data_IF_874362342788
#
_entry.id   IF_874362342788
#
_cell.length_a   1.000
_cell.length_b   1.000
_cell.length_c   1.000
_cell.angle_alpha   90.00
_cell.angle_beta   90.00
_cell.angle_gamma   90.00
#
_symmetry.space_group_name_H-M   'P 1'
#
loop_
_entity.id
_entity.type
_entity.pdbx_description
1 polymer ?
#
# COMPACT_ATOMS: atom_id res chain seq x y z
N UNK A 1 -14.35 61.98 -25.94
CA UNK A 1 -13.76 61.89 -24.44
C UNK A 1 -15.45 60.74 -24.48
N UNK A 2 -14.60 59.61 -24.19
CA UNK A 2 -15.38 58.42 -23.87
C UNK A 2 -15.29 58.12 -22.11
N UNK A 3 -16.63 57.68 -21.74
CA UNK A 3 -16.30 57.81 -20.32
C UNK A 3 -16.37 56.22 -19.89
N UNK A 4 -15.64 55.74 -19.07
CA UNK A 4 -15.44 54.17 -18.86
C UNK A 4 -16.59 54.08 -17.66
N UNK A 5 -17.16 52.86 -18.59
CA UNK A 5 -18.38 51.93 -17.81
C UNK A 5 -17.77 51.64 -16.35
N UNK A 6 -18.37 51.73 -15.20
CA UNK A 6 -18.23 51.39 -13.96
C UNK A 6 -18.15 49.69 -14.49
N UNK A 7 -17.36 49.22 -13.90
CA UNK A 7 -16.80 48.00 -13.40
C UNK A 7 -17.99 47.57 -11.98
N UNK A 8 -19.04 46.95 -12.03
CA UNK A 8 -19.63 46.71 -11.28
C UNK A 8 -18.79 46.09 -10.03
N UNK A 9 -18.02 46.26 -8.89
CA UNK A 9 -17.83 45.67 -8.13
C UNK A 9 -18.35 44.26 -7.04
N UNK A 10 -19.39 43.96 -7.10
CA UNK A 10 -20.19 42.65 -6.69
C UNK A 10 -19.57 41.88 -8.08
N UNK A 11 -19.69 41.78 -9.39
CA UNK A 11 -19.24 41.13 -10.22
C UNK A 11 -17.74 40.65 -9.96
N UNK A 12 -16.85 41.48 -9.60
CA UNK A 12 -15.72 40.87 -9.53
C UNK A 12 -15.44 40.06 -8.05
N UNK A 13 -16.37 39.98 -7.02
CA UNK A 13 -16.44 39.37 -5.99
C UNK A 13 -17.44 38.24 -5.96
N UNK A 14 -18.20 37.70 -7.39
CA UNK A 14 -18.34 36.89 -7.59
C UNK A 14 -17.29 35.74 -8.73
N UNK A 15 -16.56 36.59 -9.42
CA UNK A 15 -15.66 35.65 -9.97
C UNK A 15 -14.22 35.00 -8.91
N UNK A 16 -14.11 36.17 -8.01
CA UNK A 16 -12.80 35.64 -7.19
C UNK A 16 -13.28 34.72 -6.09
N UNK A 17 -15.06 34.76 -5.62
CA UNK A 17 -15.42 33.59 -5.49
C UNK A 17 -15.57 32.08 -5.95
N UNK A 18 -16.38 32.36 -7.03
CA UNK A 18 -16.14 30.90 -8.25
C UNK A 18 -14.55 30.24 -8.39
N UNK A 19 -13.38 31.81 -8.30
CA UNK A 19 -12.20 30.98 -8.05
C UNK A 19 -11.19 29.98 -7.01
N UNK A 20 -11.99 30.74 -5.48
CA UNK A 20 -12.09 30.30 -4.35
C UNK A 20 -12.88 28.77 -4.57
N UNK A 21 -13.80 28.91 -4.86
CA UNK A 21 -14.55 27.16 -4.99
C UNK A 21 -14.04 26.26 -5.57
N UNK A 22 -13.16 26.91 -6.62
CA UNK A 22 -12.83 25.81 -7.89
C UNK A 22 -10.96 25.33 -7.61
N UNK A 23 -10.43 25.78 -6.04
CA UNK A 23 -9.93 25.69 -5.65
C UNK A 23 -9.57 24.88 -3.96
N UNK A 24 -11.25 24.26 -3.77
CA UNK A 24 -11.23 22.97 -2.86
C UNK A 24 -10.27 21.98 -3.66
N UNK A 25 -9.18 22.42 -3.04
CA UNK A 25 -8.07 21.19 -2.93
C UNK A 25 -8.84 19.88 -2.56
N UNK A 26 -9.24 19.04 -4.18
CA UNK A 26 -9.71 17.94 -3.56
C UNK A 26 -7.98 17.06 -3.03
N UNK A 27 -8.53 16.78 -1.71
CA UNK A 27 -7.37 16.32 -0.64
C UNK A 27 -7.51 14.60 -1.24
N UNK A 28 -6.63 14.30 -2.28
CA UNK A 28 -7.03 13.01 -2.71
C UNK A 28 -6.97 12.21 -1.60
N UNK A 29 -7.76 11.38 -1.57
CA UNK A 29 -8.24 9.73 -0.55
C UNK A 29 -7.39 9.23 0.32
N UNK A 30 -6.43 9.32 0.43
CA UNK A 30 -4.90 9.00 1.08
C UNK A 30 -4.63 9.57 2.00
N UNK A 31 -4.83 11.07 2.29
CA UNK A 31 -4.49 11.67 3.72
C UNK A 31 -5.44 11.92 4.71
N UNK A 32 -4.97 10.28 5.50
CA UNK A 32 -5.46 9.88 6.45
C UNK A 32 -4.83 11.26 8.24
N UNK A 33 -5.52 12.24 8.21
CA UNK A 33 -5.37 12.46 9.54
C UNK A 33 -5.81 11.92 10.49
N UNK A 34 -4.62 11.14 11.54
CA UNK A 34 -5.28 10.80 12.70
C UNK A 34 -4.31 11.95 14.43
N UNK A 35 -5.43 11.51 15.02
CA UNK A 35 -5.04 12.45 16.04
C UNK A 35 -3.47 11.95 16.93
N UNK A 36 -3.07 12.74 17.46
CA UNK A 36 -1.56 12.50 17.96
C UNK A 36 -2.19 11.91 19.57
N UNK A 37 -3.20 11.14 19.85
CA UNK A 37 -3.30 9.79 20.73
C UNK A 37 -2.02 8.97 20.84
N UNK A 38 -1.94 8.25 21.95
CA UNK A 38 -0.96 7.03 21.83
C UNK A 38 -1.77 6.19 22.17
N UNK A 39 -1.93 5.24 21.44
CA UNK A 39 -2.50 3.55 21.47
C UNK A 39 -1.71 2.67 22.56
N UNK A 40 -2.57 1.43 22.55
CA UNK A 40 -1.94 0.88 24.39
C UNK A 40 -2.41 -0.50 22.99
N UNK A 41 -1.35 -0.95 22.19
CA UNK A 41 -2.33 -2.42 21.95
C UNK A 41 -0.89 -3.42 21.89
N UNK A 42 -1.34 -4.21 22.02
CA UNK A 42 -0.15 -5.52 22.74
C UNK A 42 0.18 -6.23 21.09
N UNK A 43 -0.31 -6.12 20.44
CA UNK A 43 0.11 -6.50 19.48
C UNK A 43 -0.40 -6.35 17.79
N UNK A 44 -0.17 -6.65 16.53
CA UNK A 44 -1.06 -6.63 15.56
C UNK A 44 -0.50 -7.99 14.71
N UNK A 45 -1.78 -8.67 14.07
CA UNK A 45 -1.27 -9.46 12.88
C UNK A 45 -1.79 -8.99 11.52
N UNK A 46 -0.78 -8.97 10.50
CA UNK A 46 -0.52 -8.92 9.40
C UNK A 46 -1.27 -9.97 8.17
N UNK A 47 -1.41 -10.60 7.26
CA UNK A 47 -1.70 -11.33 6.98
C UNK A 47 -1.07 -11.19 5.74
N UNK A 48 0.49 -11.59 5.22
CA UNK A 48 1.28 -11.60 3.85
C UNK A 48 1.55 -12.69 3.44
N UNK A 49 1.78 -12.20 1.88
CA UNK A 49 2.37 -13.04 1.12
C UNK A 49 4.39 -13.74 2.01
N UNK A 50 4.47 -14.68 1.82
CA UNK A 50 5.71 -15.23 2.47
C UNK A 50 6.44 -16.65 1.51
N UNK A 51 7.65 -16.17 1.66
CA UNK A 51 8.43 -16.81 0.83
C UNK A 51 9.21 -18.43 1.15
N UNK A 52 9.41 -19.27 -0.21
CA UNK A 52 9.83 -20.45 0.72
C UNK A 52 10.65 -20.99 1.43
N UNK A 53 10.78 -21.98 2.28
CA UNK A 53 9.86 -22.78 2.92
C UNK A 53 9.40 -22.26 3.99
N UNK A 54 8.09 -22.30 3.86
CA UNK A 54 6.96 -21.57 5.36
C UNK A 54 6.48 -22.61 5.98
N UNK A 55 6.71 -22.70 7.37
CA UNK A 55 5.51 -23.63 8.35
C UNK A 55 4.35 -23.32 8.74
N UNK A 56 3.31 -23.59 7.20
CA UNK A 56 2.13 -23.49 7.67
C UNK A 56 1.14 -24.61 7.55
N UNK A 57 -0.32 -24.97 7.75
CA UNK A 57 -0.79 -25.25 7.14
C UNK A 57 -2.52 -24.49 6.45
N UNK A 58 -3.46 -25.03 6.15
CA UNK A 58 -4.54 -24.62 5.49
C UNK A 58 -5.60 -24.02 6.60
N UNK A 59 -5.66 -24.87 7.98
CA UNK A 59 -5.92 -24.25 9.20
C UNK A 59 -5.84 -22.96 9.69
N UNK A 60 -4.45 -22.61 9.84
CA UNK A 60 -3.92 -21.57 10.25
C UNK A 60 -3.60 -20.33 9.09
N UNK A 61 -3.67 -20.79 7.83
CA UNK A 61 -3.34 -19.97 7.03
C UNK A 61 -4.60 -19.05 6.92
N UNK A 62 -4.22 -17.27 6.23
CA UNK A 62 -5.24 -16.96 6.47
C UNK A 62 -6.39 -16.88 5.42
N UNK A 63 -7.48 -16.58 5.92
CA UNK A 63 -8.46 -16.26 4.85
C UNK A 63 -8.06 -14.97 3.60
N UNK A 64 -8.09 -15.42 2.40
CA UNK A 64 -7.95 -14.15 1.14
C UNK A 64 -6.48 -14.53 0.95
N UNK A 65 -5.69 -15.47 1.97
CA UNK A 65 -4.28 -15.96 1.33
C UNK A 65 -4.32 -16.87 0.60
N UNK A 66 -3.83 -17.16 -0.72
CA UNK A 66 -3.57 -18.42 -1.37
C UNK A 66 -2.30 -19.03 -0.82
N UNK A 67 -2.40 -20.48 -0.54
CA UNK A 67 -1.09 -21.11 -0.39
C UNK A 67 -0.26 -22.28 -1.20
N UNK A 68 0.56 -22.61 -1.78
CA UNK A 68 0.92 -23.13 -2.93
C UNK A 68 2.48 -23.91 -2.67
N UNK A 69 2.55 -25.34 -3.63
CA UNK A 69 3.83 -26.02 -3.14
C UNK A 69 4.98 -25.60 -3.95
N UNK A 70 6.01 -25.91 -3.90
CA UNK A 70 7.40 -25.33 -3.98
C UNK A 70 7.28 -25.54 -5.72
N UNK A 71 6.82 -26.05 -6.46
CA UNK A 71 6.16 -25.87 -7.86
C UNK A 71 5.55 -25.10 -8.85
N UNK A 72 4.80 -24.67 -7.42
CA UNK A 72 3.88 -23.29 -7.35
C UNK A 72 2.43 -23.84 -7.90
N UNK A 73 2.15 -25.08 -7.41
CA UNK A 73 0.45 -25.89 -7.70
C UNK A 73 -0.30 -25.11 -6.55
N UNK A 74 -1.32 -24.99 -6.70
CA UNK A 74 -2.21 -24.22 -5.59
C UNK A 74 -2.62 -25.16 -5.36
N UNK A 75 -2.38 -24.90 -3.65
CA UNK A 75 -2.89 -26.58 -2.83
C UNK A 75 -4.17 -25.97 -1.53
N UNK A 76 -4.45 -24.62 -1.21
CA UNK A 76 -5.69 -23.97 -0.48
C UNK A 76 -5.52 -22.76 -0.57
N UNK A 77 -6.76 -21.85 -0.31
CA UNK A 77 -6.59 -21.04 0.80
C UNK A 77 -7.07 -20.96 2.26
N UNK A 78 -6.32 -19.97 3.14
CA UNK A 78 -6.57 -19.89 4.47
C UNK A 78 -7.76 -19.79 5.07
N UNK A 79 -7.63 -20.69 6.24
CA UNK A 79 -9.21 -21.07 6.74
C UNK A 79 -9.39 -19.91 8.02
N UNK A 80 -8.04 -19.09 8.73
CA UNK A 80 -8.06 -18.72 9.76
C UNK A 80 -8.26 -16.60 9.73
N UNK A 81 -9.50 -16.15 9.89
CA UNK A 81 -10.02 -15.43 10.36
C UNK A 81 -8.98 -14.64 11.44
N UNK A 82 -8.20 -13.37 10.50
CA UNK A 82 -6.91 -12.48 11.18
C UNK A 82 -8.10 -12.14 12.54
N UNK A 83 -8.90 -11.65 12.60
CA UNK A 83 -9.93 -10.95 13.85
C UNK A 83 -10.01 -12.23 15.07
N UNK A 84 -9.97 -13.35 14.56
CA UNK A 84 -10.33 -14.59 15.17
C UNK A 84 -9.67 -15.84 14.79
N UNK A 85 -8.66 -15.97 15.18
CA UNK A 85 -7.63 -16.99 14.83
C UNK A 85 -8.01 -18.36 15.40
N UNK A 86 -8.31 -19.19 14.54
CA UNK A 86 -8.84 -20.55 14.90
C UNK A 86 -7.46 -21.50 15.14
N UNK A 87 -8.47 -22.06 16.40
CA UNK A 87 -7.45 -23.58 17.05
C UNK A 87 -7.10 -24.45 15.93
N UNK A 88 -6.06 -24.63 15.39
CA UNK A 88 -4.96 -25.44 14.41
C UNK A 88 -3.64 -26.31 15.53
N UNK A 89 -3.75 -27.46 14.79
CA UNK A 89 -2.55 -28.11 14.85
C UNK A 89 -1.29 -27.13 14.79
N UNK A 90 -0.39 -26.99 15.17
CA UNK A 90 0.80 -27.08 14.71
C UNK A 90 1.62 -27.84 14.17
N UNK A 91 1.20 -28.62 13.38
CA UNK A 91 1.45 -29.36 12.21
C UNK A 91 1.81 -28.81 11.04
N UNK A 92 3.20 -28.38 10.35
CA UNK A 92 3.39 -27.41 9.48
C UNK A 92 2.76 -28.85 8.11
N UNK A 93 2.00 -28.34 7.11
CA UNK A 93 1.50 -29.14 5.98
C UNK A 93 3.08 -28.89 5.05
N UNK A 94 3.65 -30.29 4.51
CA UNK A 94 4.66 -30.36 3.78
C UNK A 94 4.65 -30.01 2.23
N UNK A 95 3.39 -30.15 2.11
CA UNK A 95 3.10 -29.60 0.63
C UNK A 95 2.81 -28.00 0.59
N UNK A 96 2.78 -27.10 1.58
CA UNK A 96 3.25 -25.95 1.46
C UNK A 96 4.56 -25.39 1.74
N UNK A 97 4.73 -24.52 0.85
CA UNK A 97 6.01 -24.09 0.43
C UNK A 97 5.62 -22.26 0.79
N UNK A 98 4.93 -21.52 -0.07
CA UNK A 98 5.19 -20.36 -0.13
C UNK A 98 3.37 -20.11 0.15
N UNK A 99 3.32 -18.31 0.35
CA UNK A 99 1.89 -18.51 0.33
C UNK A 99 1.40 -16.49 -0.50
N UNK A 100 0.61 -16.50 -1.50
CA UNK A 100 -0.10 -15.10 -1.75
C UNK A 100 -1.27 -14.71 -1.20
N UNK A 101 -1.28 -13.64 -0.55
CA UNK A 101 -1.83 -12.96 -0.09
C UNK A 101 -2.12 -11.04 -0.82
N UNK A 102 -3.41 -11.00 -0.68
CA UNK A 102 -3.43 -9.49 -1.22
C UNK A 102 -2.29 -8.50 -0.89
N UNK A 103 -1.48 -8.44 -0.05
CA UNK A 103 -0.44 -7.69 0.58
C UNK A 103 1.04 -8.44 0.72
N UNK A 104 1.94 -7.69 -0.15
CA UNK A 104 3.22 -8.70 0.07
C UNK A 104 4.16 -7.60 0.95
N UNK A 105 5.30 -7.76 1.71
CA UNK A 105 6.42 -7.38 2.40
C UNK A 105 5.55 -6.97 4.06
N UNK A 106 6.33 -6.10 4.88
CA UNK A 106 6.56 -5.48 6.31
C UNK A 106 6.51 -7.08 7.03
N UNK A 107 6.26 -6.83 8.37
CA UNK A 107 5.74 -7.92 9.32
C UNK A 107 4.50 -8.22 9.82
N UNK A 108 4.73 -9.72 9.40
CA UNK A 108 3.35 -10.78 9.31
C UNK A 108 2.97 -10.55 10.79
N UNK A 109 3.88 -10.27 11.98
CA UNK A 109 3.49 -10.34 13.62
C UNK A 109 4.46 -8.77 13.84
N UNK A 110 3.14 -7.76 14.41
CA UNK A 110 3.86 -6.69 14.80
C UNK A 110 3.65 -7.00 16.37
N UNK A 111 5.10 -7.39 17.31
CA UNK A 111 5.03 -7.05 18.90
C UNK A 111 5.21 -6.08 19.46
N UNK A 112 5.74 -4.78 18.78
CA UNK A 112 5.83 -3.52 19.99
C UNK A 112 5.22 -2.51 18.57
N UNK A 113 4.14 -2.70 19.42
CA UNK A 113 2.74 -2.00 18.75
C UNK A 113 3.29 -0.55 19.17
N UNK A 114 3.99 0.02 19.93
CA UNK A 114 4.45 1.64 20.59
C UNK A 114 3.14 2.55 20.85
N UNK A 115 2.65 3.91 20.50
CA UNK A 115 1.92 3.94 20.25
C UNK A 115 0.76 4.06 18.81
N UNK A 116 0.75 2.93 18.41
CA UNK A 116 -0.23 2.71 17.45
C UNK A 116 -1.79 2.88 17.98
N UNK A 117 -2.78 3.56 16.87
CA UNK A 117 -3.62 3.57 17.25
C UNK A 117 -4.58 3.06 15.85
N UNK A 118 -5.99 2.95 15.98
CA UNK A 118 -6.28 1.99 14.66
C UNK A 118 -6.35 3.08 13.69
N UNK A 119 -5.95 4.34 13.72
CA UNK A 119 -5.71 5.42 12.71
C UNK A 119 -4.76 5.18 11.99
N UNK A 120 -3.59 5.25 12.93
CA UNK A 120 -1.97 4.95 12.46
C UNK A 120 -1.70 3.65 11.87
N UNK A 121 -2.30 2.79 12.61
CA UNK A 121 -2.05 0.87 12.25
C UNK A 121 -2.26 0.74 10.83
N UNK A 122 -1.70 -0.20 10.51
CA UNK A 122 -1.79 -0.36 9.03
C UNK A 122 -2.98 -0.89 8.10
N UNK A 123 -3.32 -0.73 7.17
CA UNK A 123 -4.49 -1.52 6.78
C UNK A 123 -4.45 -3.14 6.32
N UNK A 124 -5.23 -3.84 6.30
CA UNK A 124 -4.96 -5.32 6.47
C UNK A 124 -3.89 -5.55 7.49
N UNK A 125 -4.27 -5.18 8.59
CA UNK A 125 -3.05 -5.41 10.06
C UNK A 125 -4.55 -5.36 10.75
N UNK A 126 -4.64 -6.13 11.83
CA UNK A 126 -5.23 -6.48 13.22
C UNK A 126 -4.91 -6.31 14.30
N UNK A 127 -5.17 -5.91 15.04
CA UNK A 127 -4.83 -5.09 16.44
C UNK A 127 -5.27 -5.64 17.30
N UNK A 128 -4.82 -6.12 18.42
CA UNK A 128 -5.18 -6.74 19.73
C UNK A 128 -4.58 -6.49 21.03
N UNK A 129 -5.62 -6.13 21.77
CA UNK A 129 -5.10 -5.54 23.19
C UNK A 129 -4.50 -6.70 24.40
N UNK A 130 -4.19 -6.14 25.45
CA UNK A 130 -3.66 -7.44 26.18
C UNK A 130 -4.22 -8.45 26.61
N UNK A 131 -5.26 -8.23 26.59
CA UNK A 131 -6.55 -9.41 27.30
C UNK A 131 -6.69 -9.94 25.75
N UNK A 132 -6.20 -10.13 24.40
CA UNK A 132 -5.70 -10.46 23.29
C UNK A 132 -7.09 -10.76 22.66
N UNK A 133 -7.94 -9.29 23.07
CA UNK A 133 -9.25 -9.07 22.22
C UNK A 133 -8.81 -8.66 20.82
N UNK A 134 -9.99 -8.64 19.84
CA UNK A 134 -9.19 -7.73 18.38
C UNK A 134 -10.27 -6.57 18.76
N UNK A 135 -9.54 -5.46 18.11
CA UNK A 135 -10.03 -4.28 18.51
C UNK A 135 -10.18 -3.29 17.28
N UNK A 136 -9.31 -3.80 16.43
CA UNK A 136 -9.46 -2.81 14.72
C UNK A 136 -8.28 -3.52 14.21
N UNK A 137 -8.84 -3.31 12.68
CA UNK A 137 -8.10 -3.23 11.54
C UNK A 137 -8.07 -1.94 11.79
N UNK A 138 -6.82 -1.68 10.90
CA UNK A 138 -5.72 -0.30 10.85
C UNK A 138 -6.32 0.27 9.28
N UNK A 139 -5.70 1.49 9.47
CA UNK A 139 -6.65 2.39 9.09
C UNK A 139 -5.60 3.12 7.78
N UNK A 140 -4.46 3.43 8.42
CA UNK A 140 -3.27 4.04 7.36
C UNK A 140 -2.45 2.90 6.37
N UNK A 141 -2.11 3.67 5.24
CA UNK A 141 -1.53 3.09 4.12
C UNK A 141 -0.27 2.24 4.77
N UNK A 142 0.52 1.48 4.80
CA UNK A 142 2.00 0.67 4.87
C UNK A 142 2.79 1.39 3.96
N UNK A 143 4.10 1.61 5.09
CA UNK A 143 5.13 2.36 4.29
C UNK A 143 6.15 0.87 3.50
N UNK A 144 6.12 0.99 2.24
CA UNK A 144 6.42 0.15 1.40
C UNK A 144 7.91 0.05 1.16
N UNK A 145 8.56 -0.89 2.52
CA UNK A 145 10.25 -0.98 2.01
C UNK A 145 10.64 -1.27 0.71
N UNK A 146 11.14 -0.73 -0.31
CA UNK A 146 11.55 -0.89 -1.34
C UNK A 146 13.44 -0.93 -1.53
N UNK A 147 13.92 -1.72 -2.14
CA UNK A 147 15.25 -1.96 -1.72
C UNK A 147 15.55 -0.96 -2.66
N UNK A 148 17.10 -0.35 -2.65
CA UNK A 148 17.94 1.03 -3.45
C UNK A 148 18.31 0.23 -4.65
N UNK A 149 18.21 -1.17 -5.06
CA UNK A 149 19.19 -1.80 -5.95
C UNK A 149 18.29 -1.22 -7.12
N UNK A 150 19.25 -0.72 -8.11
CA UNK A 150 19.03 -0.59 -9.51
C UNK A 150 18.79 -2.43 -10.52
N UNK A 151 17.12 -2.07 -11.02
CA UNK A 151 16.81 -3.22 -11.78
C UNK A 151 17.64 -3.22 -12.96
N UNK A 152 18.81 -4.02 -13.32
CA UNK A 152 19.76 -3.60 -14.30
C UNK A 152 18.82 -4.25 -16.05
N UNK A 153 17.68 -4.81 -15.77
CA UNK A 153 16.85 -4.33 -16.68
C UNK A 153 16.17 -3.32 -17.59
N UNK A 154 16.22 -2.49 -16.55
CA UNK A 154 15.82 -1.07 -16.81
C UNK A 154 16.92 -0.24 -17.59
N UNK A 155 16.09 0.45 -19.10
CA UNK A 155 17.10 0.85 -20.07
C UNK A 155 16.81 2.26 -19.54
N UNK A 156 15.17 2.68 -19.61
CA UNK A 156 14.95 3.86 -19.52
C UNK A 156 13.52 4.57 -18.78
N UNK A 157 13.47 5.30 -18.79
CA UNK A 157 12.01 5.69 -17.42
C UNK A 157 11.06 6.73 -18.70
N UNK A 158 9.64 6.78 -18.66
CA UNK A 158 9.41 8.25 -18.65
C UNK A 158 8.62 8.53 -17.84
N UNK A 159 8.17 9.75 -18.08
CA UNK A 159 7.54 10.03 -16.88
C UNK A 159 6.41 11.21 -17.24
N UNK A 160 5.03 11.25 -17.19
CA UNK A 160 4.23 12.32 -17.50
C UNK A 160 4.95 14.03 -16.89
N UNK A 161 5.19 14.13 -15.90
CA UNK A 161 6.10 15.66 -16.16
C UNK A 161 7.15 15.82 -16.61
N UNK A 162 7.67 15.05 -17.41
CA UNK A 162 8.83 15.01 -18.31
C UNK A 162 8.50 14.68 -19.83
N UNK A 163 6.96 14.47 -19.98
CA UNK A 163 6.12 14.01 -21.06
C UNK A 163 7.05 12.76 -22.09
N UNK A 164 7.45 13.26 -23.13
CA UNK A 164 7.72 11.85 -23.91
C UNK A 164 9.38 11.61 -23.42
N UNK A 165 10.09 12.41 -22.92
CA UNK A 165 11.64 12.20 -22.94
C UNK A 165 11.74 10.92 -22.32
N UNK A 166 12.80 10.59 -22.78
CA UNK A 166 13.73 8.88 -22.09
C UNK A 166 14.28 9.64 -21.36
N UNK A 167 14.55 9.40 -20.28
CA UNK A 167 15.35 9.29 -19.08
C UNK A 167 16.30 7.99 -18.99
N UNK A 168 17.61 8.02 -19.31
CA UNK A 168 18.33 6.99 -19.79
C UNK A 168 19.26 6.16 -18.48
N UNK A 169 19.77 7.55 -17.84
CA UNK A 169 20.75 7.56 -16.43
C UNK A 169 19.98 7.16 -15.24
N UNK A 170 19.19 6.04 -15.20
CA UNK A 170 18.58 6.13 -13.92
C UNK A 170 18.43 5.00 -12.96
N UNK A 171 19.40 4.92 -11.95
CA UNK A 171 18.79 4.06 -10.39
C UNK A 171 18.03 3.77 -10.23
N UNK A 172 16.63 2.93 -10.77
CA UNK A 172 15.02 2.77 -10.03
C UNK A 172 14.70 1.39 -10.36
N UNK A 173 14.08 0.91 -9.40
CA UNK A 173 13.30 -0.61 -10.12
C UNK A 173 11.76 -0.13 -9.70
N UNK A 174 11.37 -1.26 -10.02
CA UNK A 174 9.34 -1.02 -10.16
C UNK A 174 9.28 -0.75 -9.03
N UNK A 175 9.54 -0.80 -7.56
CA UNK A 175 9.59 -0.35 -6.04
C UNK A 175 9.87 0.76 -6.11
N UNK A 176 10.84 1.25 -6.61
CA UNK A 176 11.31 3.13 -6.22
C UNK A 176 11.03 3.67 -7.23
N UNK A 177 10.02 3.56 -8.17
CA UNK A 177 9.26 4.01 -9.41
C UNK A 177 7.82 5.01 -8.61
N UNK A 178 8.65 6.32 -7.71
CA UNK A 178 7.88 6.80 -6.85
C UNK A 178 6.56 7.64 -7.39
N UNK A 179 6.73 8.16 -8.65
CA UNK A 179 5.97 8.90 -9.27
C UNK A 179 5.11 8.23 -10.58
N UNK A 180 3.05 8.67 -10.08
CA UNK A 180 2.48 8.25 -10.88
C UNK A 180 2.82 8.16 -12.34
N UNK A 181 2.06 7.31 -12.59
CA UNK A 181 2.24 6.85 -14.44
C UNK A 181 3.83 7.22 -14.78
N UNK A 182 4.94 7.25 -14.07
CA UNK A 182 6.03 7.21 -14.56
C UNK A 182 6.23 5.28 -14.88
N UNK A 183 6.91 5.20 -16.44
CA UNK A 183 7.41 3.53 -17.03
C UNK A 183 8.13 3.67 -17.33
N UNK A 184 8.74 2.43 -16.89
CA UNK A 184 9.78 1.94 -16.69
C UNK A 184 9.89 0.50 -17.85
N UNK A 185 11.53 1.08 -18.79
CA UNK A 185 11.35 0.48 -20.12
C UNK A 185 12.42 -0.67 -20.25
N UNK A 186 12.65 -1.55 -21.01
CA UNK A 186 13.81 -2.14 -21.15
C UNK A 186 14.15 -2.00 -22.65
N UNK A 187 15.56 -2.63 -22.81
CA UNK A 187 16.48 -2.24 -23.64
C UNK A 187 15.47 -2.63 -25.05
N UNK A 188 14.44 -3.78 -25.09
CA UNK A 188 13.63 -4.22 -26.24
C UNK A 188 12.37 -3.22 -26.54
N UNK A 189 12.66 -1.92 -25.77
CA UNK A 189 11.28 -0.56 -25.88
C UNK A 189 9.65 -1.85 -24.58
N UNK A 190 10.15 -3.14 -24.17
CA UNK A 190 9.29 -3.89 -23.40
C UNK A 190 9.04 -3.19 -22.11
N UNK A 191 7.46 -2.77 -21.92
CA UNK A 191 7.24 -2.11 -20.97
C UNK A 191 7.48 -3.18 -19.22
N UNK A 192 8.32 -3.20 -18.43
CA UNK A 192 8.85 -3.72 -17.41
C UNK A 192 7.29 -3.07 -16.26
N UNK A 193 7.25 -1.99 -16.06
CA UNK A 193 6.51 -1.27 -14.92
C UNK A 193 5.74 -0.16 -15.10
N UNK A 194 4.89 -0.32 -14.65
CA UNK A 194 4.13 1.50 -14.19
C UNK A 194 4.23 1.86 -12.90
N UNK A 195 4.88 2.94 -12.41
CA UNK A 195 5.07 3.54 -11.40
C UNK A 195 3.88 3.91 -10.88
N UNK A 196 3.77 3.78 -9.68
CA UNK A 196 1.68 3.91 -9.27
C UNK A 196 1.85 4.64 -7.62
N UNK A 197 1.77 5.70 -7.13
CA UNK A 197 1.42 5.96 -6.09
C UNK A 197 0.23 5.49 -5.14
N UNK A 198 -0.36 4.18 -6.01
CA UNK A 198 -1.35 3.33 -5.26
C UNK A 198 -0.73 1.94 -5.17
N UNK A 199 0.23 2.16 -5.60
CA UNK A 199 1.06 0.35 -5.25
C UNK A 199 1.14 1.30 -3.46
N UNK A 200 0.37 1.48 -3.15
CA UNK A 200 1.05 1.84 -1.14
C UNK A 200 -0.29 1.28 -0.43
#
# INVERSE_FOLDING_TARGET
MAVPKEVSFPACLLVLGMFVIANAVELGDDIKVCTMECGNFAYGICPRSEGSPICTNCCSGYKGCNYYSANGTFICEGRSDPRKTNICTQHCDPRVAYSKCPRSGGNTIIKHTECTTCCTGYKGCYYFGHDGKFVCEGQSSEPRACTLECDPKVAYMTCPSSGSTKLTRICVNCCTARVQGCKLYGPDEFLLCTGDPRNY
#
